data_IF_728428173006
#
_entry.id   IF_728428173006
#
_cell.length_a   1.000
_cell.length_b   1.000
_cell.length_c   1.000
_cell.angle_alpha   90.00
_cell.angle_beta   90.00
_cell.angle_gamma   90.00
#
_symmetry.space_group_name_H-M   'P 1'
#
loop_
_entity.id
_entity.type
_entity.pdbx_description
1 polymer ?
#
# COMPACT_ATOMS: atom_id res chain seq x y z
N UNK A 1 -2.49 1.39 -15.00
CA UNK A 1 -2.68 1.03 -13.27
C UNK A 1 -2.64 0.10 -12.63
N UNK A 2 -2.02 -0.90 -11.92
CA UNK A 2 -1.66 -2.32 -11.50
C UNK A 2 -3.34 -2.60 -10.71
N UNK A 3 -4.03 -3.66 -11.12
CA UNK A 3 -5.15 -4.50 -11.13
C UNK A 3 -5.34 -4.77 -9.50
N UNK A 4 -4.47 -4.86 -9.42
CA UNK A 4 -4.30 -6.12 -7.39
C UNK A 4 -4.28 -4.00 -6.36
N UNK A 5 -3.63 -2.45 -7.10
CA UNK A 5 -3.69 -1.55 -6.61
C UNK A 5 -5.19 -0.88 -6.96
N UNK A 6 -5.34 -0.77 -8.26
CA UNK A 6 -7.42 -0.80 -8.02
C UNK A 6 -8.50 -1.75 -7.01
N UNK A 7 -7.50 -3.01 -7.07
CA UNK A 7 -8.84 -3.76 -5.86
C UNK A 7 -8.12 -3.27 -4.54
N UNK A 8 -7.32 -2.83 -4.00
CA UNK A 8 -6.34 -2.40 -2.82
C UNK A 8 -6.85 -1.12 -2.81
N UNK A 9 -7.34 0.05 -3.68
CA UNK A 9 -7.73 1.38 -3.42
C UNK A 9 -9.42 1.26 -3.44
N UNK A 10 -10.06 0.08 -4.22
CA UNK A 10 -11.55 0.18 -3.90
C UNK A 10 -12.38 -0.31 -2.23
N UNK A 11 -11.13 -1.40 -1.73
CA UNK A 11 -11.55 -1.52 -0.50
C UNK A 11 -11.99 -0.94 0.76
N UNK A 12 -10.56 0.19 0.28
CA UNK A 12 -10.13 1.21 1.06
C UNK A 12 -11.48 2.19 1.06
N UNK A 13 -11.83 2.73 -0.03
CA UNK A 13 -12.69 3.34 -0.39
C UNK A 13 -13.88 2.97 0.83
N UNK A 14 -14.12 1.91 -0.07
CA UNK A 14 -15.80 1.29 0.56
C UNK A 14 -15.43 0.92 2.08
N UNK A 15 -14.57 0.77 2.49
CA UNK A 15 -14.23 0.72 3.66
C UNK A 15 -14.86 1.81 4.94
N UNK A 16 -14.43 2.87 4.09
CA UNK A 16 -14.43 4.40 4.95
C UNK A 16 -16.10 4.45 5.04
N UNK A 17 -17.08 3.92 3.89
CA UNK A 17 -18.49 4.22 4.37
C UNK A 17 -19.36 3.07 4.78
N UNK A 18 -18.68 2.00 5.58
CA UNK A 18 -19.05 0.37 5.83
C UNK A 18 -19.84 -0.10 5.28
N UNK A 19 -18.93 -0.19 3.72
CA UNK A 19 -19.41 -0.79 2.96
C UNK A 19 -18.66 -1.85 1.92
N UNK A 20 -17.58 -2.35 2.63
CA UNK A 20 -16.65 -3.14 2.16
C UNK A 20 -17.55 -4.66 2.55
N UNK A 21 -17.94 -4.98 1.36
CA UNK A 21 -18.48 -6.17 1.30
C UNK A 21 -18.41 -6.89 0.34
N UNK A 22 -18.57 -7.97 -0.37
CA UNK A 22 -18.17 -9.04 -2.24
C UNK A 22 -19.08 -8.19 -2.64
N UNK A 23 -20.44 -8.38 -2.00
CA UNK A 23 -21.76 -8.20 -2.80
C UNK A 23 -21.77 -6.27 -3.58
N UNK A 24 -21.28 -5.66 -2.89
CA UNK A 24 -21.23 -4.08 -3.45
C UNK A 24 -19.88 -3.97 -3.88
N UNK A 25 -19.09 -4.16 -4.18
CA UNK A 25 -18.13 -4.92 -4.89
C UNK A 25 -18.15 -5.32 -6.37
N UNK A 26 -18.73 -6.19 -6.19
CA UNK A 26 -19.48 -6.95 -7.05
C UNK A 26 -20.50 -5.82 -8.24
N UNK A 27 -21.46 -5.69 -7.71
CA UNK A 27 -22.35 -4.37 -8.00
C UNK A 27 -21.49 -3.45 -8.44
N UNK A 28 -20.59 -2.45 -7.66
CA UNK A 28 -19.42 -1.58 -8.42
C UNK A 28 -19.11 -2.06 -9.76
N UNK A 29 -18.97 -3.05 -10.20
CA UNK A 29 -17.82 -3.60 -11.28
C UNK A 29 -18.71 -3.76 -12.21
N UNK A 30 -20.26 -3.98 -11.95
CA UNK A 30 -20.98 -4.55 -13.12
C UNK A 30 -21.56 -3.54 -13.35
N UNK A 31 -21.87 -2.27 -12.46
CA UNK A 31 -22.43 -0.76 -13.19
C UNK A 31 -21.43 -0.33 -13.71
N UNK A 32 -20.63 -0.24 -13.19
CA UNK A 32 -18.96 0.34 -14.37
C UNK A 32 -19.12 0.01 -15.55
N UNK A 33 -18.92 -1.23 -15.68
CA UNK A 33 -18.88 -1.88 -17.30
C UNK A 33 -20.81 -2.05 -17.68
N UNK A 34 -21.21 -1.91 -17.21
CA UNK A 34 -22.39 -1.47 -17.94
C UNK A 34 -22.63 -0.03 -18.51
N UNK A 35 -22.01 1.25 -17.97
CA UNK A 35 -21.75 2.46 -18.23
C UNK A 35 -20.94 2.69 -19.34
N UNK A 36 -20.01 1.73 -19.13
CA UNK A 36 -18.74 1.93 -20.38
C UNK A 36 -18.64 0.60 -20.47
N UNK A 37 -19.19 0.03 -21.17
CA UNK A 37 -18.35 -1.85 -21.96
C UNK A 37 -17.01 -1.61 -22.49
N UNK A 38 -16.06 -0.80 -23.28
CA UNK A 38 -14.89 -0.58 -22.94
C UNK A 38 -13.96 -0.13 -22.13
N UNK A 39 -14.62 -0.17 -20.77
CA UNK A 39 -13.80 0.36 -19.86
C UNK A 39 -12.65 -0.95 -19.35
N UNK A 40 -13.84 -2.27 -18.98
CA UNK A 40 -12.89 -3.30 -18.82
C UNK A 40 -13.09 -4.25 -20.53
N UNK A 41 -12.76 -3.92 -21.51
CA UNK A 41 -13.35 -4.73 -22.73
C UNK A 41 -12.71 -6.09 -22.47
N UNK A 42 -11.51 -6.20 -22.00
CA UNK A 42 -10.49 -7.39 -22.31
C UNK A 42 -10.56 -7.92 -21.09
N UNK A 43 -11.61 -7.61 -20.13
CA UNK A 43 -12.33 -8.14 -19.29
C UNK A 43 -11.05 -8.98 -17.84
N UNK A 44 -10.20 -7.92 -17.83
CA UNK A 44 -8.57 -7.35 -16.72
C UNK A 44 -8.92 -7.69 -15.39
N UNK A 45 -10.48 -7.00 -14.83
CA UNK A 45 -10.78 -6.56 -13.67
C UNK A 45 -11.46 -7.20 -13.47
N UNK A 46 -12.64 -8.39 -14.46
CA UNK A 46 -13.57 -9.65 -13.62
C UNK A 46 -13.30 -10.48 -12.95
N UNK A 47 -13.33 -10.56 -12.12
CA UNK A 47 -12.99 -11.45 -10.85
C UNK A 47 -11.87 -11.08 -10.01
N UNK A 48 -10.91 -9.88 -10.57
CA UNK A 48 -10.14 -9.21 -9.82
C UNK A 48 -10.50 -8.41 -8.49
N UNK A 49 -11.51 -7.96 -8.79
CA UNK A 49 -12.22 -6.59 -7.53
C UNK A 49 -12.93 -7.79 -7.01
N UNK A 50 -12.67 -7.93 -5.72
CA UNK A 50 -12.69 -8.37 -4.50
C UNK A 50 -12.52 -8.03 -3.13
N UNK A 51 -13.39 -8.48 -2.14
CA UNK A 51 -13.43 -7.91 -0.97
C UNK A 51 -12.23 -8.24 -0.29
N UNK A 52 -11.30 -7.57 0.12
CA UNK A 52 -9.73 -8.20 0.97
C UNK A 52 -10.19 -8.51 2.37
N UNK A 53 -9.65 -9.14 3.20
CA UNK A 53 -9.95 -9.53 4.68
C UNK A 53 -9.60 -8.19 4.98
N UNK A 54 -10.49 -7.90 6.50
CA UNK A 54 -10.31 -6.13 6.88
C UNK A 54 -8.43 -6.62 7.37
N UNK A 55 -8.27 -7.55 8.19
CA UNK A 55 -6.71 -7.50 9.28
C UNK A 55 -5.83 -7.40 7.64
N UNK A 56 -6.06 -8.06 6.46
CA UNK A 56 -5.41 -8.28 5.37
C UNK A 56 -5.21 -6.71 4.81
N UNK A 57 -6.57 -6.18 4.60
CA UNK A 57 -6.41 -4.99 4.17
C UNK A 57 -5.79 -3.37 5.37
N UNK A 58 -5.85 -3.81 6.68
CA UNK A 58 -5.24 -2.90 7.94
C UNK A 58 -3.67 -3.53 7.37
N UNK A 59 -3.18 -4.69 7.32
CA UNK A 59 -1.92 -4.69 7.10
C UNK A 59 -1.21 -4.04 5.75
N UNK A 60 -1.84 -3.94 4.51
CA UNK A 60 -1.61 -3.30 3.36
C UNK A 60 -1.93 -1.89 3.81
N UNK A 61 -2.17 -1.35 4.23
CA UNK A 61 -2.69 0.24 4.87
C UNK A 61 -1.09 0.38 5.29
N UNK A 62 -0.96 -0.29 6.31
CA UNK A 62 0.19 0.22 7.12
C UNK A 62 1.62 -0.09 6.05
N UNK A 63 1.55 -1.17 5.16
CA UNK A 63 3.14 -1.56 4.27
C UNK A 63 2.45 -0.33 3.38
N UNK A 64 1.40 -0.05 3.08
CA UNK A 64 1.68 1.37 1.80
C UNK A 64 2.05 2.58 2.20
N UNK A 65 1.85 2.88 3.78
CA UNK A 65 2.10 4.36 4.79
C UNK A 65 3.14 4.02 5.01
N UNK A 66 3.94 3.25 5.51
CA UNK A 66 5.63 2.86 5.07
C UNK A 66 6.50 3.12 3.96
N UNK A 67 5.75 2.89 3.25
CA UNK A 67 6.78 2.74 1.52
C UNK A 67 5.85 4.28 1.17
N UNK A 68 5.44 4.85 1.78
CA UNK A 68 4.85 6.49 1.50
C UNK A 68 6.08 7.49 2.41
N UNK A 69 6.10 7.05 3.77
CA UNK A 69 7.58 7.58 4.65
C UNK A 69 8.93 7.28 3.67
N UNK A 70 8.76 5.83 3.21
CA UNK A 70 10.07 5.96 2.45
C UNK A 70 10.53 6.89 1.22
N UNK A 71 9.39 6.91 0.50
CA UNK A 71 9.34 7.84 -0.37
C UNK A 71 9.61 9.29 -0.18
N UNK A 72 9.21 10.01 0.92
CA UNK A 72 9.08 11.03 1.54
C UNK A 72 11.37 11.30 1.24
N UNK A 73 11.91 10.67 2.17
CA UNK A 73 13.27 10.45 1.85
C UNK A 73 14.27 10.70 0.60
N UNK A 74 13.36 9.86 0.11
CA UNK A 74 14.05 10.01 -1.36
C UNK A 74 13.66 11.49 -2.14
N UNK A 75 12.20 11.62 -1.68
CA UNK A 75 11.88 13.07 -2.67
C UNK A 75 13.10 14.21 -1.84
N UNK A 76 12.68 14.03 -0.59
CA UNK A 76 13.65 14.85 0.35
C UNK A 76 15.41 15.11 -0.50
N UNK A 77 16.00 13.78 -0.60
CA UNK A 77 17.53 13.81 -1.36
C UNK A 77 17.74 14.18 -2.35
N UNK A 78 16.51 14.23 -3.40
CA UNK A 78 16.14 14.58 -4.64
C UNK A 78 16.01 16.20 -5.04
N UNK A 79 14.85 16.34 -4.29
CA UNK A 79 14.49 18.18 -4.26
C UNK A 79 15.12 19.14 -3.01
N UNK A 80 15.76 18.80 -1.96
CA UNK A 80 15.93 19.06 -0.91
C UNK A 80 14.92 19.67 -0.17
N UNK A 81 13.63 19.29 -0.29
CA UNK A 81 12.32 19.69 0.20
C UNK A 81 11.20 18.73 0.45
N UNK A 82 10.32 18.19 1.39
CA UNK A 82 9.43 17.50 1.23
C UNK A 82 8.49 17.97 2.06
N UNK A 83 7.21 17.86 2.29
CA UNK A 83 6.06 18.02 2.94
C UNK A 83 6.27 17.04 4.21
N UNK A 84 6.53 17.83 5.38
CA UNK A 84 6.53 16.61 6.80
C UNK A 84 8.00 16.44 7.60
N UNK A 85 8.40 17.46 6.40
CA UNK A 85 10.14 16.07 6.46
C UNK A 85 10.90 18.06 6.87
N UNK A 86 11.49 18.14 7.71
CA UNK A 86 12.43 19.07 8.06
C UNK A 86 13.63 19.02 7.52
N UNK A 87 13.98 17.64 7.82
CA UNK A 87 15.85 17.11 7.44
C UNK A 87 16.08 15.78 6.86
N UNK A 88 16.64 15.78 6.26
CA UNK A 88 16.75 14.27 5.81
C UNK A 88 16.76 13.18 7.04
N UNK A 89 17.32 13.82 8.18
CA UNK A 89 17.23 12.61 9.15
C UNK A 89 16.18 12.57 10.05
N UNK A 90 15.19 13.46 9.84
CA UNK A 90 13.81 13.14 10.69
C UNK A 90 13.29 12.24 9.98
N UNK A 91 12.68 12.88 8.92
CA UNK A 91 11.80 11.61 7.52
C UNK A 91 12.78 10.27 8.04
N UNK A 92 13.96 10.08 8.36
CA UNK A 92 14.72 8.58 8.30
C UNK A 92 14.16 7.84 9.46
N UNK A 93 14.33 8.81 10.29
CA UNK A 93 13.89 8.44 12.02
C UNK A 93 12.47 8.12 12.25
N UNK A 94 11.28 8.91 11.19
CA UNK A 94 10.02 8.53 10.95
C UNK A 94 9.90 7.16 10.47
N UNK A 95 10.35 7.12 9.27
CA UNK A 95 10.37 5.99 8.56
C UNK A 95 10.73 4.95 9.51
N UNK A 96 12.00 4.81 10.17
CA UNK A 96 12.47 3.45 11.00
C UNK A 96 11.45 3.69 11.81
N UNK A 97 10.87 4.39 12.73
CA UNK A 97 9.80 3.88 14.16
C UNK A 97 8.88 3.50 13.10
N UNK A 98 7.82 3.91 12.13
CA UNK A 98 7.07 3.26 11.41
C UNK A 98 7.52 1.46 11.22
N UNK A 99 8.73 1.74 10.68
CA UNK A 99 9.20 0.48 10.72
C UNK A 99 9.24 -0.51 11.83
N UNK A 100 9.76 -0.42 12.61
CA UNK A 100 9.87 -0.97 14.27
C UNK A 100 8.47 -1.47 14.72
N UNK A 101 7.88 -0.42 14.81
CA UNK A 101 6.09 -0.42 15.08
C UNK A 101 5.67 -1.87 14.63
N UNK A 102 6.03 -1.85 12.77
CA UNK A 102 5.25 -3.24 12.31
C UNK A 102 5.67 -3.94 12.29
N UNK A 103 7.32 -4.48 12.79
CA UNK A 103 7.88 -5.27 12.36
C UNK A 103 7.40 -5.75 13.72
N UNK A 104 7.43 -5.77 15.03
CA UNK A 104 7.18 -5.96 16.12
C UNK A 104 5.71 -6.98 16.19
N UNK A 105 4.56 -6.88 15.35
CA UNK A 105 3.76 -8.16 15.01
C UNK A 105 4.50 -8.78 14.54
N UNK A 106 5.36 -9.51 13.79
CA UNK A 106 6.12 -10.16 13.21
C UNK A 106 7.29 -10.75 13.89
N UNK A 107 6.96 -11.47 15.21
CA UNK A 107 7.77 -12.67 15.79
C UNK A 107 8.85 -13.68 14.62
N UNK A 108 7.70 -13.90 13.79
CA UNK A 108 8.28 -14.73 12.79
C UNK A 108 8.06 -14.13 11.03
N UNK A 109 8.85 -14.81 10.54
CA UNK A 109 8.89 -14.28 9.28
C UNK A 109 7.83 -15.19 8.20
N UNK A 110 6.37 -15.80 9.04
CA UNK A 110 5.61 -16.70 8.47
C UNK A 110 4.63 -15.95 7.37
N UNK A 111 4.02 -15.04 7.83
CA UNK A 111 2.63 -13.91 7.19
C UNK A 111 3.22 -13.36 6.09
N UNK A 112 2.43 -12.82 5.38
CA UNK A 112 2.83 -12.35 3.54
C UNK A 112 2.78 -10.65 4.45
N UNK A 113 2.08 -10.14 5.43
CA UNK A 113 2.50 -9.09 6.32
C UNK A 113 4.38 -8.69 6.01
N UNK A 114 4.62 -9.79 7.22
CA UNK A 114 6.20 -10.22 7.59
C UNK A 114 6.78 -10.11 6.78
N UNK A 115 6.75 -11.14 5.58
CA UNK A 115 7.47 -11.17 4.31
C UNK A 115 7.25 -9.79 3.61
N UNK A 116 6.84 -9.03 3.42
CA UNK A 116 6.19 -8.09 2.98
C UNK A 116 7.33 -6.85 3.37
N UNK A 117 7.69 -6.73 4.87
CA UNK A 117 8.31 -6.03 5.76
C UNK A 117 9.77 -6.02 5.58
N UNK A 118 9.64 -7.49 5.90
CA UNK A 118 11.62 -7.73 5.25
C UNK A 118 11.83 -7.51 4.00
N UNK A 119 10.76 -7.71 2.87
CA UNK A 119 11.33 -7.01 1.62
C UNK A 119 11.20 -5.21 1.56
N UNK A 120 10.94 -5.02 2.12
CA UNK A 120 10.61 -3.86 2.27
C UNK A 120 11.82 -3.23 2.90
N UNK A 121 12.71 -3.52 4.12
CA UNK A 121 14.12 -2.98 5.08
C UNK A 121 14.74 -4.43 3.63
N UNK A 122 14.69 -4.78 3.25
CA UNK A 122 15.68 -5.02 2.23
C UNK A 122 16.00 -4.21 0.90
N UNK A 123 14.98 -3.48 0.83
CA UNK A 123 14.91 -2.67 -0.75
C UNK A 123 15.49 -1.61 0.08
N UNK A 124 14.59 -0.92 1.25
CA UNK A 124 15.37 0.23 2.59
C UNK A 124 16.56 0.03 2.17
N UNK A 125 17.51 -0.58 2.71
CA UNK A 125 18.89 -0.85 3.20
C UNK A 125 19.46 -0.90 1.64
N UNK A 126 19.12 -1.70 -0.02
CA UNK A 126 20.02 -1.49 -0.74
C UNK A 126 19.55 -0.08 -1.57
N UNK A 127 18.93 0.74 -0.99
CA UNK A 127 18.82 2.20 -2.01
C UNK A 127 19.27 3.07 -0.84
N UNK A 128 19.25 3.30 0.48
CA UNK A 128 20.15 4.34 0.91
C UNK A 128 21.32 3.91 2.02
N UNK A 129 21.94 2.88 1.58
CA UNK A 129 23.12 1.93 2.76
C UNK A 129 24.45 1.92 1.67
N UNK A 130 23.96 2.43 0.38
CA UNK A 130 25.20 2.07 -0.82
C UNK A 130 26.18 3.87 -0.53
N UNK A 131 25.85 4.22 0.71
CA UNK A 131 26.47 5.45 0.32
C UNK A 131 27.78 5.57 1.48
N UNK A 132 28.31 4.65 1.80
CA UNK A 132 29.60 4.80 3.21
C UNK A 132 30.15 3.65 2.84
#
# INVERSE_FOLDING_TARGET
>A
MDVSFMNYWLNIEFQKYNMNTTANIERFYNELTSKDDKFDKKKMLNNKLRKIDDNELNNMKELYALYKESNKIYNYLTSGNEEGCTSCSMCTEMCIEKYKKNIKRCPDNNTKFCKALYKFKETYEGNFNQGL
#
